data_IF_438481181081
#
_entry.id   IF_438481181081
#
_cell.length_a   1.000
_cell.length_b   1.000
_cell.length_c   1.000
_cell.angle_alpha   90.00
_cell.angle_beta   90.00
_cell.angle_gamma   90.00
#
_symmetry.space_group_name_H-M   'P 1'
#
loop_
_entity.id
_entity.type
_entity.pdbx_description
1 polymer ?
#
# COMPACT_ATOMS: atom_id res chain seq x y z
N UNK A 1 -5.05 8.34 15.18
CA UNK A 1 -6.79 8.24 14.73
C UNK A 1 -6.88 8.55 13.06
N UNK A 2 -7.77 7.78 12.46
CA UNK A 2 -7.58 8.29 10.90
C UNK A 2 -9.36 8.67 10.57
N UNK A 3 -9.44 9.74 11.88
CA UNK A 3 -10.97 10.28 11.53
C UNK A 3 -11.38 10.99 10.77
N UNK A 4 -10.04 11.67 10.22
CA UNK A 4 -10.04 12.89 8.65
C UNK A 4 -10.62 11.87 7.46
N UNK A 5 -9.89 10.87 7.68
CA UNK A 5 -9.94 9.72 6.30
C UNK A 5 -11.26 9.16 6.18
N UNK A 6 -11.67 8.68 7.52
CA UNK A 6 -13.05 8.00 7.54
C UNK A 6 -14.35 8.86 7.04
N UNK A 7 -14.61 10.35 8.00
CA UNK A 7 -14.66 11.37 7.20
C UNK A 7 -15.07 12.11 5.72
N UNK A 8 -13.79 11.54 5.28
CA UNK A 8 -13.59 12.07 3.46
C UNK A 8 -14.35 10.66 3.07
N UNK A 9 -14.20 9.73 3.36
CA UNK A 9 -14.74 8.16 2.66
C UNK A 9 -16.15 8.64 3.02
N UNK A 10 -16.79 8.78 4.15
CA UNK A 10 -18.38 8.87 4.23
C UNK A 10 -18.90 10.01 3.62
N UNK A 11 -18.09 11.18 3.06
CA UNK A 11 -18.73 11.92 2.44
C UNK A 11 -18.74 12.36 1.10
N UNK A 12 -17.90 10.79 0.49
CA UNK A 12 -18.30 10.36 -1.10
C UNK A 12 -19.56 9.77 -0.62
N UNK A 13 -20.17 9.46 -0.11
CA UNK A 13 -21.43 8.90 0.00
C UNK A 13 -22.18 7.83 -0.72
N UNK A 14 -20.73 6.74 -1.13
CA UNK A 14 -21.30 5.25 -1.25
C UNK A 14 -20.83 4.28 -0.73
N UNK A 15 -21.99 3.52 -0.67
CA UNK A 15 -22.27 2.40 0.31
C UNK A 15 -22.06 1.23 0.10
N UNK A 16 -21.53 0.28 0.82
CA UNK A 16 -21.22 -1.24 0.77
C UNK A 16 -19.89 -1.61 -0.12
N UNK A 17 -19.09 -0.88 0.20
CA UNK A 17 -17.70 -0.74 -1.29
C UNK A 17 -16.76 -0.89 -0.02
N UNK A 18 -15.71 -1.85 -0.24
CA UNK A 18 -14.32 -1.72 0.45
C UNK A 18 -13.70 -0.76 -0.54
N UNK A 19 -12.67 0.20 0.24
CA UNK A 19 -11.75 0.99 -0.44
C UNK A 19 -10.26 0.46 0.20
N UNK A 20 -9.33 -0.03 -0.99
CA UNK A 20 -8.38 -0.22 -0.60
C UNK A 20 -7.25 0.19 -1.41
N UNK A 21 -6.32 0.66 -0.60
CA UNK A 21 -5.12 1.59 -0.47
C UNK A 21 -4.49 1.98 0.33
N UNK A 22 -3.25 2.53 0.39
CA UNK A 22 -2.27 3.13 1.28
C UNK A 22 -2.12 4.09 1.84
N UNK A 23 -2.00 4.69 3.46
CA UNK A 23 -1.67 5.51 4.26
C UNK A 23 -0.34 6.53 4.05
N UNK A 24 -0.21 7.33 3.40
CA UNK A 24 1.03 7.49 3.59
C UNK A 24 0.84 9.33 4.33
N UNK A 25 1.98 9.62 4.37
CA UNK A 25 2.27 11.12 5.08
C UNK A 25 3.27 11.78 3.77
N UNK A 26 2.69 12.58 3.24
CA UNK A 26 3.21 13.82 2.73
C UNK A 26 3.62 14.84 2.98
N UNK A 27 4.72 15.59 2.73
CA UNK A 27 5.25 16.87 2.89
C UNK A 27 4.38 17.91 2.37
N UNK A 28 4.80 19.08 2.52
CA UNK A 28 4.18 20.54 2.14
C UNK A 28 4.53 20.19 -0.02
N UNK A 29 5.34 19.44 0.15
CA UNK A 29 6.07 19.64 -1.60
C UNK A 29 5.35 18.38 -2.46
N UNK A 30 4.39 17.94 -1.53
CA UNK A 30 3.62 16.68 -2.22
C UNK A 30 4.56 14.92 -2.36
N UNK A 31 5.76 15.08 -1.75
CA UNK A 31 6.50 13.62 -1.51
C UNK A 31 5.93 12.97 -0.65
N UNK A 32 6.10 11.86 -0.23
CA UNK A 32 5.72 10.75 0.53
C UNK A 32 6.53 10.66 1.26
N UNK A 33 7.01 10.10 2.43
CA UNK A 33 8.02 10.04 3.73
C UNK A 33 7.35 8.62 4.67
N UNK A 34 7.58 7.60 3.94
CA UNK A 34 7.14 5.98 4.71
C UNK A 34 7.69 6.06 6.11
N UNK A 35 9.39 6.60 6.46
CA UNK A 35 9.22 6.49 7.91
C UNK A 35 8.03 7.31 8.93
N UNK A 36 7.85 8.77 8.17
CA UNK A 36 6.69 9.31 9.02
C UNK A 36 5.72 9.07 9.16
N UNK A 37 5.02 7.78 8.46
CA UNK A 37 3.59 7.43 8.77
C UNK A 37 4.24 6.29 9.70
N UNK A 38 4.95 5.35 9.54
CA UNK A 38 4.98 4.20 10.73
C UNK A 38 5.78 4.87 11.94
N UNK A 39 5.92 5.91 12.00
CA UNK A 39 6.18 7.10 13.78
C UNK A 39 5.20 6.99 13.78
N UNK A 40 3.54 7.68 13.06
CA UNK A 40 2.61 8.27 13.47
C UNK A 40 1.75 7.40 13.86
N UNK A 41 1.39 6.19 12.85
CA UNK A 41 0.76 4.99 13.33
C UNK A 41 0.99 4.42 14.92
N UNK A 42 2.49 4.26 15.28
CA UNK A 42 2.90 3.75 16.35
C UNK A 42 2.23 4.71 17.46
N UNK A 43 2.01 5.48 17.44
CA UNK A 43 1.40 6.54 18.57
C UNK A 43 -0.15 6.05 19.01
N UNK A 44 0.39 6.05 20.49
CA UNK A 44 -1.09 6.21 20.56
C UNK A 44 -2.02 7.60 20.88
N UNK A 45 -3.21 7.97 21.22
CA UNK A 45 -4.02 8.72 21.53
C UNK A 45 -3.54 9.76 20.52
N UNK A 46 -3.28 9.66 19.15
CA UNK A 46 -2.42 10.68 18.78
C UNK A 46 -4.06 10.37 16.99
N UNK A 47 -3.97 11.84 16.58
CA UNK A 47 -4.68 12.16 15.04
C UNK A 47 -3.78 12.25 14.47
N UNK A 48 -3.31 11.59 13.28
CA UNK A 48 -2.64 11.70 12.21
C UNK A 48 -3.42 12.94 11.20
N UNK A 49 -2.86 14.20 10.99
CA UNK A 49 -3.13 15.33 10.81
C UNK A 49 -3.01 15.51 9.36
N UNK A 50 -1.72 15.37 8.58
CA UNK A 50 -1.44 15.16 7.39
C UNK A 50 -1.27 13.86 6.49
N UNK A 51 -2.13 13.08 7.16
CA UNK A 51 -2.65 11.84 6.54
C UNK A 51 -2.70 11.59 4.80
N UNK A 52 -2.31 10.85 4.01
CA UNK A 52 -3.20 10.55 2.48
C UNK A 52 -3.43 9.45 2.65
N UNK A 53 -4.55 8.87 2.54
CA UNK A 53 -5.41 7.64 2.05
C UNK A 53 -5.42 7.56 0.62
N UNK A 54 -4.22 6.84 0.05
CA UNK A 54 -3.87 6.58 -1.55
C UNK A 54 -5.14 5.48 -2.03
N UNK A 55 -5.85 5.80 -2.52
CA UNK A 55 -6.46 4.25 -2.94
C UNK A 55 -6.15 4.31 -4.45
N UNK A 56 -6.26 2.79 -4.60
CA UNK A 56 -5.48 1.81 -5.83
C UNK A 56 -7.07 0.72 -6.08
N UNK A 57 -7.56 0.79 -5.18
CA UNK A 57 -8.49 -0.49 -5.63
C UNK A 57 -10.30 0.10 -4.99
N UNK A 58 -10.80 -0.29 -5.43
CA UNK A 58 -12.47 -0.55 -4.53
C UNK A 58 -13.47 -1.44 -5.14
N UNK A 59 -14.42 -2.36 -3.98
CA UNK A 59 -14.63 -3.77 -4.59
C UNK A 59 -15.98 -3.78 -3.56
N UNK A 60 -17.05 -4.44 -4.11
CA UNK A 60 -18.39 -4.42 -3.36
C UNK A 60 -18.31 -5.36 -1.75
N UNK A 61 -18.63 -4.43 -0.87
CA UNK A 61 -18.02 -5.29 0.65
C UNK A 61 -18.81 -6.90 0.38
N UNK A 62 -19.66 -7.37 0.06
CA UNK A 62 -20.52 -8.54 -0.23
C UNK A 62 -19.22 -9.29 -0.63
N UNK A 63 -18.82 -9.03 -2.24
CA UNK A 63 -17.26 -9.66 -2.46
C UNK A 63 -16.45 -10.18 -1.74
N UNK A 64 -15.90 -8.51 -1.30
CA UNK A 64 -14.95 -8.72 -0.57
C UNK A 64 -15.08 -9.70 0.78
N UNK A 65 -15.95 -9.88 1.58
CA UNK A 65 -16.41 -10.24 2.59
C UNK A 65 -15.91 -12.27 2.06
N UNK A 66 -16.81 -12.36 1.56
CA UNK A 66 -16.89 -13.88 0.44
C UNK A 66 -15.81 -14.32 0.15
N UNK A 67 -14.61 -13.37 -0.32
CA UNK A 67 -13.47 -13.47 -0.83
C UNK A 67 -13.12 -13.84 -2.43
N UNK A 68 -14.55 -13.58 -2.83
CA UNK A 68 -14.80 -14.17 -4.28
C UNK A 68 -14.07 -13.14 -5.40
N UNK A 69 -13.89 -13.16 -6.42
CA UNK A 69 -13.06 -12.48 -7.86
C UNK A 69 -14.62 -11.32 -8.12
N UNK A 70 -13.97 -10.21 -8.14
CA UNK A 70 -15.34 -8.77 -8.60
C UNK A 70 -15.42 -9.70 -9.93
N UNK A 71 -16.86 -9.44 -10.07
CA UNK A 71 -17.08 -9.30 -12.26
C UNK A 71 -16.21 -8.62 -13.06
N UNK A 72 -15.69 -7.29 -12.92
CA UNK A 72 -14.56 -6.83 -13.18
C UNK A 72 -12.94 -6.69 -13.20
N UNK A 73 -12.33 -6.37 -14.35
CA UNK A 73 -11.36 -6.46 -14.17
C UNK A 73 -10.86 -5.01 -13.60
N UNK A 74 -9.32 -5.16 -13.15
CA UNK A 74 -8.81 -3.99 -12.71
C UNK A 74 -8.89 -2.68 -13.23
N UNK A 75 -8.84 -2.46 -14.44
CA UNK A 75 -9.31 -1.50 -15.11
C UNK A 75 -10.20 -0.86 -14.86
N UNK A 76 -11.08 -1.78 -15.00
CA UNK A 76 -12.65 -1.77 -14.90
C UNK A 76 -12.79 -0.86 -13.48
N UNK A 77 -12.37 -1.66 -12.43
CA UNK A 77 -12.49 -0.57 -11.28
C UNK A 77 -11.95 0.41 -10.98
N UNK A 78 -10.70 0.81 -11.90
CA UNK A 78 -9.95 2.18 -11.56
C UNK A 78 -10.92 2.86 -12.00
N UNK A 79 -11.51 2.59 -13.51
CA UNK A 79 -11.99 4.01 -14.39
C UNK A 79 -13.26 4.34 -13.09
N UNK A 80 -13.82 3.28 -12.90
CA UNK A 80 -15.16 3.67 -11.58
C UNK A 80 -14.71 4.44 -10.37
N UNK A 81 -13.60 4.07 -9.90
CA UNK A 81 -13.00 4.76 -8.63
C UNK A 81 -12.91 5.81 -9.37
N UNK A 82 -11.70 6.14 -10.54
CA UNK A 82 -11.32 7.83 -11.08
C UNK A 82 -12.46 8.88 -11.42
N UNK A 83 -13.69 8.21 -12.09
CA UNK A 83 -14.69 8.49 -12.06
C UNK A 83 -15.54 9.23 -10.86
N UNK A 84 -15.57 8.10 -9.56
CA UNK A 84 -16.29 7.97 -8.35
C UNK A 84 -15.39 10.20 -7.82
N UNK A 85 -13.88 9.64 -7.71
CA UNK A 85 -13.22 10.86 -7.46
C UNK A 85 -12.99 12.43 -8.51
N UNK A 86 -13.53 11.91 -9.81
CA UNK A 86 -13.49 13.20 -10.63
C UNK A 86 -14.18 14.69 -10.08
N UNK A 87 -13.53 15.66 -10.41
CA UNK A 87 -14.23 16.79 -9.70
C UNK A 87 -14.21 17.06 -8.24
N UNK A 88 -13.69 16.05 -7.21
CA UNK A 88 -13.99 16.37 -5.84
C UNK A 88 -12.91 16.64 -5.41
N UNK A 89 -13.27 18.23 -4.30
CA UNK A 89 -12.29 18.68 -3.86
C UNK A 89 -12.04 17.74 -2.23
N UNK A 90 -10.88 17.31 -2.42
CA UNK A 90 -10.50 16.04 -1.61
C UNK A 90 -9.07 16.76 -0.78
N UNK A 91 -8.79 16.19 0.76
CA UNK A 91 -7.72 16.56 1.49
C UNK A 91 -6.73 15.31 1.97
N UNK A 92 -7.73 14.23 2.26
CA UNK A 92 -7.08 13.54 2.89
C UNK A 92 -7.09 11.99 1.89
N UNK A 93 -7.79 12.27 0.78
CA UNK A 93 -8.02 10.54 0.07
C UNK A 93 -7.36 11.36 -1.23
N UNK A 94 -6.67 10.41 -1.79
CA UNK A 94 -6.06 10.34 -3.87
C UNK A 94 -6.13 9.49 -4.30
N UNK A 95 -6.23 9.48 -5.58
CA UNK A 95 -6.23 8.31 -6.73
C UNK A 95 -4.57 8.30 -6.93
N UNK A 96 -4.39 6.60 -6.61
CA UNK A 96 -2.88 6.48 -6.95
C UNK A 96 -3.13 5.67 -8.60
N UNK A 97 -2.97 6.46 -9.29
CA UNK A 97 -2.91 6.60 -11.01
C UNK A 97 -1.82 5.31 -11.06
N UNK A 98 -2.78 4.45 -12.44
CA UNK A 98 -2.07 3.57 -12.84
C UNK A 98 -1.46 3.45 -14.13
N UNK A 99 -0.10 3.17 -14.12
CA UNK A 99 0.49 3.86 -15.82
C UNK A 99 0.63 2.33 -15.93
N UNK A 100 -0.18 1.61 -17.34
CA UNK A 100 0.26 0.46 -17.98
C UNK A 100 1.73 -0.08 -18.18
N UNK A 101 2.29 -1.00 -18.36
CA UNK A 101 3.42 -1.29 -18.90
C UNK A 101 3.29 -2.55 -19.98
N UNK A 102 4.08 -2.72 -21.21
CA UNK A 102 3.69 -3.37 -22.33
C UNK A 102 5.09 -3.92 -22.36
N UNK A 103 6.54 -3.56 -21.72
CA UNK A 103 7.60 -4.06 -21.79
C UNK A 103 8.36 -3.46 -20.64
N UNK A 104 9.76 -4.45 -20.39
CA UNK A 104 10.76 -4.57 -19.70
C UNK A 104 11.73 -3.48 -19.44
N UNK A 105 11.96 -2.93 -20.56
CA UNK A 105 12.31 -1.64 -21.08
C UNK A 105 11.39 -0.40 -19.94
N UNK A 106 9.93 -0.63 -19.89
CA UNK A 106 9.07 0.32 -19.49
C UNK A 106 9.22 -0.16 -17.97
N UNK A 107 9.35 -1.01 -17.64
CA UNK A 107 9.26 -1.40 -16.64
C UNK A 107 10.54 -0.83 -16.06
N UNK A 108 11.61 -1.22 -16.37
CA UNK A 108 13.31 -0.92 -15.96
C UNK A 108 13.28 0.63 -15.60
N UNK A 109 12.52 1.48 -16.11
CA UNK A 109 12.37 2.73 -16.66
C UNK A 109 11.99 3.37 -15.71
N UNK A 110 10.62 3.12 -15.26
CA UNK A 110 9.50 3.49 -13.84
C UNK A 110 10.58 2.89 -12.65
N UNK A 111 11.04 2.03 -12.56
CA UNK A 111 11.38 1.11 -11.54
C UNK A 111 12.85 2.07 -10.94
N UNK A 112 13.53 2.87 -11.84
CA UNK A 112 14.77 3.77 -11.56
C UNK A 112 13.77 4.54 -11.24
N UNK A 113 12.78 5.28 -12.03
CA UNK A 113 12.41 7.09 -11.20
C UNK A 113 11.94 6.47 -9.96
N UNK A 114 11.17 5.42 -9.66
CA UNK A 114 10.99 5.14 -8.04
C UNK A 114 11.71 5.22 -7.17
N UNK A 115 12.93 4.68 -7.91
CA UNK A 115 14.31 4.69 -6.76
C UNK A 115 14.86 6.23 -6.79
N UNK A 116 14.91 7.08 -8.06
CA UNK A 116 15.21 8.17 -7.73
C UNK A 116 14.46 9.48 -6.83
N UNK A 117 12.96 9.07 -6.32
CA UNK A 117 12.31 9.53 -5.69
C UNK A 117 12.18 8.78 -4.49
N UNK A 118 13.05 7.84 -4.02
CA UNK A 118 13.07 7.07 -2.78
C UNK A 118 11.74 6.38 -2.42
N UNK A 119 11.50 6.20 -3.51
CA UNK A 119 10.54 4.73 -3.20
C UNK A 119 10.11 3.42 -2.82
N UNK A 120 9.73 2.76 -1.92
CA UNK A 120 10.22 1.55 -1.62
C UNK A 120 10.51 0.40 -2.77
N UNK A 121 9.54 0.67 -4.04
CA UNK A 121 9.29 -0.35 -5.15
C UNK A 121 8.32 0.16 -5.68
N UNK A 122 7.74 -0.51 -6.63
CA UNK A 122 6.52 -0.68 -7.67
C UNK A 122 5.80 -1.74 -7.04
N UNK A 123 4.68 -1.75 -7.37
CA UNK A 123 3.47 -2.68 -7.36
C UNK A 123 3.20 -3.19 -8.99
N UNK A 124 3.65 -4.58 -9.43
CA UNK A 124 3.10 -4.60 -10.79
C UNK A 124 1.96 -5.76 -10.44
N UNK A 125 0.50 -5.07 -11.23
CA UNK A 125 -0.77 -5.98 -11.37
C UNK A 125 -1.23 -6.08 -12.59
N UNK A 126 -1.60 -7.39 -12.57
CA UNK A 126 -2.15 -8.17 -14.10
C UNK A 126 -3.96 -7.49 -14.03
N UNK A 127 -4.15 -6.95 -14.92
CA UNK A 127 -5.48 -6.60 -15.37
C UNK A 127 -6.22 -7.99 -15.33
N UNK A 128 -6.89 -8.65 -13.73
CA UNK A 128 -7.60 -9.66 -13.64
C UNK A 128 -8.61 -9.25 -12.53
N UNK A 129 -9.43 -10.01 -12.43
CA UNK A 129 -10.08 -9.92 -11.29
C UNK A 129 -10.10 -9.78 -9.88
N UNK A 130 -11.01 -9.16 -9.24
CA UNK A 130 -10.21 -8.90 -7.27
C UNK A 130 -9.94 -10.24 -7.23
N UNK A 131 -9.02 -10.93 -6.26
CA UNK A 131 -8.75 -11.83 -5.09
C UNK A 131 -8.53 -11.57 -4.13
N UNK A 132 -9.37 -11.82 -3.13
CA UNK A 132 -9.00 -11.96 -1.77
C UNK A 132 -7.38 -12.42 -0.95
N UNK A 133 -6.96 -13.07 -1.61
CA UNK A 133 -5.71 -13.98 -1.49
C UNK A 133 -4.14 -14.12 -2.29
N UNK A 134 -3.33 -14.35 -1.50
CA UNK A 134 -1.49 -13.79 -2.41
C UNK A 134 -1.80 -14.94 -3.85
N UNK A 135 -1.68 -13.68 -4.85
CA UNK A 135 -1.28 -14.33 -6.10
C UNK A 135 -0.44 -13.86 -6.70
N UNK A 136 -0.02 -14.51 -7.85
CA UNK A 136 1.16 -14.22 -8.98
C UNK A 136 0.37 -12.54 -9.59
N UNK A 137 -0.85 -12.11 -9.43
CA UNK A 137 -1.36 -11.31 -10.03
C UNK A 137 -1.34 -9.69 -9.32
N UNK A 138 -0.24 -10.59 -8.61
CA UNK A 138 0.02 -8.79 -8.02
C UNK A 138 1.76 -9.02 -7.75
N UNK A 139 2.59 -8.62 -8.09
CA UNK A 139 4.71 -8.39 -8.30
C UNK A 139 4.52 -7.25 -7.23
N UNK A 140 5.67 -7.12 -6.70
CA UNK A 140 6.13 -6.07 -5.78
C UNK A 140 7.91 -6.33 -6.38
N UNK A 141 8.03 -5.06 -6.93
CA UNK A 141 9.00 -4.87 -7.77
C UNK A 141 10.04 -3.50 -6.96
N UNK A 142 10.68 -4.56 -6.37
CA UNK A 142 12.07 -3.33 -5.39
C UNK A 142 13.61 -3.57 -6.17
N UNK A 143 14.07 -2.60 -5.55
CA UNK A 143 15.62 -2.51 -6.22
C UNK A 143 16.22 -3.32 -4.59
N UNK A 144 17.06 -4.27 -4.15
CA UNK A 144 17.69 -4.38 -3.39
C UNK A 144 19.18 -3.88 -3.27
N UNK A 145 19.71 -3.16 -2.16
CA UNK A 145 20.54 -2.55 -1.91
C UNK A 145 21.35 -3.50 -1.09
N UNK A 146 22.36 -4.04 -1.63
CA UNK A 146 23.90 -4.72 -0.44
C UNK A 146 24.23 -3.38 0.08
N UNK A 147 24.93 -3.65 1.36
CA UNK A 147 25.89 -2.78 2.05
C UNK A 147 26.66 -3.40 3.03
N UNK A 148 28.01 -3.45 3.35
CA UNK A 148 28.62 -3.69 4.14
C UNK A 148 28.92 -2.92 5.53
N UNK A 149 28.57 -3.53 6.47
CA UNK A 149 28.35 -2.75 7.67
C UNK A 149 29.76 -3.67 8.61
N UNK A 150 29.96 -2.57 9.70
CA UNK A 150 31.18 -3.54 10.52
C UNK A 150 30.42 -3.77 12.28
N UNK A 151 30.48 -4.87 12.47
CA UNK A 151 30.04 -5.32 13.72
C UNK A 151 30.51 -5.27 14.84
N UNK A 152 29.82 -4.11 15.77
CA UNK A 152 30.18 -3.54 16.92
C UNK A 152 29.77 -3.52 17.54
N UNK A 153 28.68 -4.07 18.16
CA UNK A 153 28.28 -5.51 19.13
C UNK A 153 27.09 -6.30 18.59
N UNK A 154 27.42 -7.43 19.64
CA UNK A 154 26.36 -8.31 19.81
C UNK A 154 25.79 -8.89 21.36
N UNK A 155 24.68 -9.21 20.86
CA UNK A 155 24.04 -9.52 22.05
C UNK A 155 22.76 -10.81 21.94
N UNK A 156 22.34 -11.59 22.94
CA UNK A 156 21.27 -12.52 22.90
C UNK A 156 20.15 -12.00 22.91
N UNK A 157 19.13 -12.13 21.77
CA UNK A 157 17.85 -12.03 21.80
C UNK A 157 16.66 -13.07 21.27
N UNK A 158 15.41 -12.49 21.59
CA UNK A 158 14.30 -13.64 20.99
C UNK A 158 14.41 -13.33 18.99
N UNK A 159 14.53 -14.47 18.77
CA UNK A 159 13.49 -14.32 17.07
C UNK A 159 12.76 -15.49 17.08
N UNK A 160 11.55 -15.11 16.85
CA UNK A 160 10.38 -15.53 16.47
C UNK A 160 10.16 -15.59 15.16
N UNK A 161 9.94 -17.22 14.96
CA UNK A 161 9.76 -17.76 13.40
C UNK A 161 8.76 -18.71 13.69
N UNK A 162 7.92 -18.92 12.18
CA UNK A 162 7.51 -20.53 11.89
C UNK A 162 8.12 -21.48 11.59
N UNK A 163 7.64 -22.48 12.46
CA UNK A 163 8.28 -23.59 12.16
C UNK A 163 7.12 -24.99 12.19
N UNK A 164 6.75 -25.30 11.60
CA UNK A 164 5.66 -26.41 10.94
C UNK A 164 4.14 -25.55 11.11
N UNK A 165 4.01 -24.51 10.61
CA UNK A 165 2.72 -23.54 10.84
C UNK A 165 2.55 -23.27 12.59
N UNK A 166 3.58 -23.41 13.37
CA UNK A 166 3.77 -23.14 14.86
C UNK A 166 4.59 -22.08 15.03
N UNK A 167 4.07 -20.99 16.00
CA UNK A 167 5.38 -19.73 16.37
C UNK A 167 6.36 -20.19 17.16
N UNK A 168 7.09 -20.49 17.03
CA UNK A 168 8.56 -20.74 18.16
C UNK A 168 9.78 -19.49 18.22
N UNK A 169 10.06 -19.12 19.44
CA UNK A 169 10.78 -18.44 20.00
C UNK A 169 12.25 -19.25 20.71
N UNK A 170 13.07 -18.78 19.69
CA UNK A 170 14.49 -18.98 20.21
C UNK A 170 15.17 -18.30 20.50
N UNK A 171 16.53 -17.82 21.65
CA UNK A 171 17.31 -17.02 21.82
C UNK A 171 18.40 -17.04 20.77
N UNK A 172 18.65 -16.23 20.20
CA UNK A 172 19.51 -16.35 19.10
C UNK A 172 20.47 -15.04 19.10
N UNK A 173 21.87 -15.32 19.23
CA UNK A 173 22.66 -13.86 18.94
C UNK A 173 22.46 -13.04 17.37
N UNK A 174 22.05 -11.93 18.13
CA UNK A 174 21.86 -10.54 16.95
C UNK A 174 23.54 -9.81 16.78
#
# INVERSE_FOLDING_TARGET
>A
TLSLVEKEIESLGVKNVVYDGEMCIVDKNGNENFQSIMKEIGRKDHTIKNGLFQIFDFIPSDMFQRGEATSGTFSQRQLALESLLLGKTLHYLDYLSQTPVFSFEELDALTLKASEKGWEGLMLRKNSTYKGKRSNDILKVKTFFDNEYEVVDTFFGPLRYIKEGVEVEEEMLS
#
